data_IF_800734406926
#
_entry.id   IF_800734406926
#
_cell.length_a   1.000
_cell.length_b   1.000
_cell.length_c   1.000
_cell.angle_alpha   90.00
_cell.angle_beta   90.00
_cell.angle_gamma   90.00
#
_symmetry.space_group_name_H-M   'P 1'
#
loop_
_entity.id
_entity.type
_entity.pdbx_description
1 polymer ?
#
# COMPACT_ATOMS: atom_id res chain seq x y z
N UNK A 1 23.72 -27.72 22.89
CA UNK A 1 23.58 -27.23 21.58
C UNK A 1 22.43 -27.24 20.96
N UNK A 2 21.97 -26.25 20.98
CA UNK A 2 20.19 -25.66 20.70
C UNK A 2 20.02 -25.02 20.22
N UNK A 3 21.25 -24.01 19.42
CA UNK A 3 20.76 -22.26 19.41
C UNK A 3 20.16 -21.88 17.62
N UNK A 4 21.02 -23.07 16.81
CA UNK A 4 21.02 -22.83 15.01
C UNK A 4 19.51 -23.25 14.62
N UNK A 5 18.26 -23.75 15.53
CA UNK A 5 17.46 -23.57 15.07
C UNK A 5 16.17 -22.95 15.09
N UNK A 6 16.48 -21.70 16.25
CA UNK A 6 16.18 -20.24 16.26
C UNK A 6 16.17 -19.45 15.38
N UNK A 7 17.42 -19.06 14.96
CA UNK A 7 17.83 -18.27 13.82
C UNK A 7 17.13 -18.52 12.55
N UNK A 8 16.94 -20.11 12.14
CA UNK A 8 16.22 -20.49 11.19
C UNK A 8 14.78 -19.99 10.88
N UNK A 9 13.98 -20.20 12.24
CA UNK A 9 12.61 -19.59 12.13
C UNK A 9 12.50 -18.44 11.86
N UNK A 10 13.38 -17.16 12.70
CA UNK A 10 13.72 -15.96 12.89
C UNK A 10 13.51 -15.29 11.54
N UNK A 11 14.44 -15.87 10.39
CA UNK A 11 14.77 -15.32 9.50
C UNK A 11 13.80 -15.73 8.49
N UNK A 12 13.01 -16.97 8.46
CA UNK A 12 12.15 -17.53 7.64
C UNK A 12 10.61 -16.18 8.17
N UNK A 13 10.70 -16.56 9.28
CA UNK A 13 9.39 -15.20 9.82
C UNK A 13 9.66 -13.75 9.46
N UNK A 14 10.71 -13.41 9.19
CA UNK A 14 11.16 -11.62 8.72
C UNK A 14 11.36 -11.88 7.07
N UNK A 15 11.36 -12.77 6.38
CA UNK A 15 11.57 -13.36 5.01
C UNK A 15 10.01 -12.81 4.48
N UNK A 16 9.24 -13.56 5.70
CA UNK A 16 7.45 -13.51 5.11
C UNK A 16 7.32 -12.16 5.98
N UNK A 17 7.54 -11.48 7.01
CA UNK A 17 7.15 -10.37 7.15
C UNK A 17 7.67 -8.94 5.85
N UNK A 18 8.70 -9.71 5.54
CA UNK A 18 9.40 -8.49 4.27
C UNK A 18 8.63 -9.26 2.81
N UNK A 19 7.95 -9.70 3.25
CA UNK A 19 7.47 -10.16 1.63
C UNK A 19 5.98 -10.00 1.61
N UNK A 20 5.44 -10.22 2.77
CA UNK A 20 3.58 -9.48 3.56
C UNK A 20 3.89 -7.94 3.11
N UNK A 21 5.41 -7.27 4.12
CA UNK A 21 5.35 -5.88 3.50
C UNK A 21 5.16 -5.78 1.93
N UNK A 22 6.21 -6.48 1.01
CA UNK A 22 5.49 -6.12 -0.48
C UNK A 22 4.86 -6.48 -1.18
N UNK A 23 3.75 -7.29 -0.49
CA UNK A 23 2.65 -7.51 -1.04
C UNK A 23 2.02 -6.13 -0.93
N UNK A 24 1.74 -6.04 0.41
CA UNK A 24 1.04 -4.81 0.95
C UNK A 24 1.35 -3.75 -0.07
N UNK A 25 2.80 -3.39 -0.12
CA UNK A 25 3.15 -2.03 -0.74
C UNK A 25 2.67 -2.59 -1.83
N UNK A 26 2.65 -3.45 -2.77
CA UNK A 26 2.34 -2.97 -4.15
C UNK A 26 1.04 -3.42 -4.19
N UNK A 27 0.16 -3.97 -3.33
CA UNK A 27 -1.39 -3.62 -3.35
C UNK A 27 -1.71 -1.96 -3.09
N UNK A 28 -0.81 -1.21 -1.94
CA UNK A 28 -1.14 0.18 -2.02
C UNK A 28 -0.68 0.89 -2.99
N UNK A 29 0.42 0.80 -3.77
CA UNK A 29 0.71 1.34 -4.74
C UNK A 29 0.26 1.27 -6.25
N UNK A 30 -0.88 0.08 -6.08
CA UNK A 30 -1.37 -0.01 -7.32
C UNK A 30 -3.22 0.65 -7.44
N UNK A 31 -3.54 0.63 -5.82
CA UNK A 31 -4.85 1.05 -4.79
C UNK A 31 -4.37 3.39 -5.46
N UNK A 32 -3.43 3.69 -5.08
CA UNK A 32 -3.01 4.59 -4.76
C UNK A 32 -2.81 5.21 -6.42
N UNK A 33 -2.13 4.29 -7.49
CA UNK A 33 -2.07 4.80 -8.98
C UNK A 33 -3.16 4.81 -9.38
N UNK A 34 -4.51 3.80 -9.39
CA UNK A 34 -5.65 3.77 -9.15
C UNK A 34 -6.40 5.18 -9.04
N UNK A 35 -6.26 5.79 -7.97
CA UNK A 35 -6.92 7.16 -6.91
C UNK A 35 -6.57 8.08 -7.76
N UNK A 36 -5.16 8.31 -8.24
CA UNK A 36 -4.47 9.54 -8.51
C UNK A 36 -4.84 9.64 -10.51
N UNK A 37 -5.19 8.34 -11.04
CA UNK A 37 -5.34 8.44 -12.12
C UNK A 37 -6.75 8.95 -12.34
N UNK A 38 -8.03 8.88 -10.87
CA UNK A 38 -9.10 9.73 -11.11
C UNK A 38 -9.53 10.69 -11.06
N UNK A 39 -8.79 11.41 -10.20
CA UNK A 39 -8.41 12.66 -9.94
C UNK A 39 -7.70 13.46 -10.96
N UNK A 40 -6.87 12.90 -11.66
CA UNK A 40 -5.83 13.19 -12.29
C UNK A 40 -4.38 14.30 -11.88
N UNK A 41 -4.33 13.69 -11.05
CA UNK A 41 -2.95 13.71 -10.13
C UNK A 41 -1.85 12.90 -10.36
N UNK A 42 -0.86 14.00 -10.58
CA UNK A 42 0.74 13.39 -10.82
C UNK A 42 0.21 12.20 -9.43
N UNK A 43 1.16 10.88 -10.28
CA UNK A 43 1.02 9.59 -9.56
C UNK A 43 2.22 9.68 -8.92
N UNK A 44 3.45 9.80 -9.93
CA UNK A 44 4.72 9.72 -9.11
C UNK A 44 5.17 10.46 -7.79
N UNK A 45 4.45 11.67 -7.68
CA UNK A 45 4.59 12.14 -6.59
C UNK A 45 4.05 11.45 -4.86
N UNK A 46 3.23 10.80 -5.42
CA UNK A 46 2.05 10.04 -4.18
C UNK A 46 3.08 8.82 -4.03
N UNK A 47 3.54 8.38 -5.27
CA UNK A 47 4.34 7.10 -4.92
C UNK A 47 5.80 6.99 -4.16
N UNK A 48 6.23 8.29 -4.63
CA UNK A 48 7.49 8.86 -3.71
C UNK A 48 7.40 8.98 -2.21
N UNK A 49 5.84 9.29 -2.32
CA UNK A 49 6.05 9.83 -0.71
C UNK A 49 5.29 8.40 0.39
N UNK A 50 4.73 7.22 -0.60
CA UNK A 50 4.52 5.92 -0.65
C UNK A 50 5.46 5.50 -0.13
N UNK A 51 6.44 5.57 -0.68
CA UNK A 51 8.01 4.67 -0.48
C UNK A 51 8.95 5.40 0.71
N UNK A 52 8.95 6.81 0.91
CA UNK A 52 9.48 7.46 2.07
C UNK A 52 9.14 7.56 3.11
N UNK A 53 7.77 7.98 3.29
CA UNK A 53 6.99 8.15 4.30
C UNK A 53 5.97 7.24 4.63
N UNK A 54 5.42 6.44 3.64
CA UNK A 54 4.38 5.87 4.12
C UNK A 54 2.68 6.26 3.42
N UNK A 55 1.58 5.69 3.80
CA UNK A 55 0.91 5.71 2.89
C UNK A 55 -0.16 6.76 3.31
N UNK A 56 0.28 7.60 5.03
CA UNK A 56 -0.65 8.89 5.30
C UNK A 56 -0.01 10.06 4.74
N UNK A 57 1.38 10.06 4.41
CA UNK A 57 2.19 11.17 3.45
C UNK A 57 1.70 11.29 2.24
N UNK A 58 1.19 10.20 1.74
CA UNK A 58 1.01 9.80 -0.07
C UNK A 58 -0.34 10.23 -0.15
N UNK A 59 -1.17 10.21 1.32
CA UNK A 59 -2.57 10.47 0.95
C UNK A 59 -2.36 12.12 1.20
N UNK A 60 -2.08 12.58 2.24
CA UNK A 60 -1.58 14.16 2.40
C UNK A 60 -1.32 14.76 0.91
N UNK A 61 -0.32 14.27 0.15
CA UNK A 61 -0.14 14.78 -0.78
C UNK A 61 -1.36 15.09 -1.48
N UNK A 62 -2.17 13.92 -1.84
CA UNK A 62 -3.07 13.86 -3.00
C UNK A 62 -4.32 14.66 -2.37
N UNK A 63 -4.70 14.92 -0.90
CA UNK A 63 -5.61 15.93 -0.01
C UNK A 63 -5.33 16.85 -0.05
N UNK A 64 -4.16 17.57 -0.24
CA UNK A 64 -3.86 18.46 -0.75
C UNK A 64 -3.66 19.24 -2.20
N UNK A 65 -4.12 18.50 -2.95
CA UNK A 65 -4.43 18.69 -4.50
C UNK A 65 -6.01 18.42 -4.60
N UNK A 66 -6.67 18.08 -3.99
CA UNK A 66 -8.26 17.28 -4.22
C UNK A 66 -8.92 18.45 -3.32
N UNK A 67 -9.08 19.50 -3.62
CA UNK A 67 -10.14 20.26 -2.92
C UNK A 67 -11.38 20.35 -2.86
N UNK A 68 -12.05 19.57 -1.23
CA UNK A 68 -13.10 19.01 -1.00
C UNK A 68 -13.41 17.76 -1.25
N UNK A 69 -12.23 16.85 -1.64
CA UNK A 69 -12.56 15.41 -1.32
C UNK A 69 -12.03 14.85 0.04
N UNK A 70 -12.63 13.63 0.75
CA UNK A 70 -12.03 13.21 1.70
C UNK A 70 -11.44 11.63 0.86
N UNK A 71 -10.37 12.07 0.27
CA UNK A 71 -9.40 11.42 -0.15
C UNK A 71 -9.11 10.09 0.64
N UNK A 72 -8.97 10.26 2.09
CA UNK A 72 -8.58 8.60 2.98
C UNK A 72 -9.99 7.92 2.80
N UNK A 73 -11.15 8.09 2.76
CA UNK A 73 -12.44 7.53 2.50
C UNK A 73 -12.69 6.91 0.99
N UNK A 74 -12.12 7.89 0.09
CA UNK A 74 -12.17 6.97 -1.18
C UNK A 74 -10.54 5.87 -1.52
N UNK A 75 -9.69 6.54 -0.89
CA UNK A 75 -8.94 5.53 -0.84
C UNK A 75 -9.10 3.95 -0.09
N UNK A 76 -10.01 4.06 1.36
CA UNK A 76 -10.44 3.02 1.80
C UNK A 76 -11.46 2.30 0.75
N UNK A 77 -12.75 3.01 0.22
CA UNK A 77 -13.42 2.16 -0.70
C UNK A 77 -12.46 1.94 -1.81
N UNK A 78 -11.92 2.06 -2.36
CA UNK A 78 -11.22 1.30 -3.54
C UNK A 78 -10.29 0.20 -3.07
N UNK A 79 -9.52 0.06 -1.93
CA UNK A 79 -8.53 -1.00 -1.26
C UNK A 79 -9.80 -1.91 -1.31
N UNK A 80 -11.25 -1.80 -0.79
CA UNK A 80 -12.31 -2.48 -0.01
C UNK A 80 -12.82 -3.28 -1.77
N UNK A 81 -12.67 -2.47 -2.65
CA UNK A 81 -13.21 -2.80 -4.15
C UNK A 81 -11.87 -3.33 -4.78
N UNK A 82 -10.87 -3.56 -4.80
CA UNK A 82 -9.82 -4.32 -5.20
C UNK A 82 -9.50 -5.30 -4.67
N UNK A 83 -9.39 -5.60 -3.35
CA UNK A 83 -10.11 -6.90 -2.35
C UNK A 83 -10.87 -7.76 -3.26
N UNK A 84 -12.10 -7.16 -2.89
CA UNK A 84 -13.44 -8.15 -3.65
C UNK A 84 -13.06 -8.39 -4.85
N UNK A 85 -11.98 -7.97 -5.80
CA UNK A 85 -12.13 -8.06 -7.18
C UNK A 85 -11.41 -9.17 -7.21
N UNK A 86 -10.17 -9.13 -6.18
CA UNK A 86 -9.22 -10.10 -6.60
C UNK A 86 -9.68 -11.28 -5.94
N UNK A 87 -10.50 -11.42 -4.86
CA UNK A 87 -11.42 -13.05 -4.18
C UNK A 87 -11.98 -13.40 -5.20
N UNK A 88 -12.85 -12.86 -6.46
CA UNK A 88 -13.86 -13.15 -7.20
C UNK A 88 -12.72 -14.09 -8.47
N UNK A 89 -11.51 -13.47 -8.66
CA UNK A 89 -10.26 -14.16 -9.70
C UNK A 89 -10.09 -15.29 -9.13
N UNK A 90 -9.97 -16.30 -8.16
CA UNK A 90 -9.69 -17.14 -7.19
C UNK A 90 -10.74 -18.22 -7.38
#
# INVERSE_FOLDING_TARGET
MGFEMRDSFVRREECKAAWESEVEFAEMARVLKTLAAELGQDTDAALGELAAHGLGAALGIMGGQAEGSDIEADYLRRRAMARVAASRLQ
#
